data_IF_936563783945
#
_entry.id   IF_936563783945
#
_cell.length_a   1.000
_cell.length_b   1.000
_cell.length_c   1.000
_cell.angle_alpha   90.00
_cell.angle_beta   90.00
_cell.angle_gamma   90.00
#
_symmetry.space_group_name_H-M   'P 1'
#
loop_
_entity.id
_entity.type
_entity.pdbx_description
1 polymer ?
#
# COMPACT_ATOMS: atom_id res chain seq x y z
N UNK A 1 -19.22 -13.19 -11.13
CA UNK A 1 -19.57 -14.78 -11.14
C UNK A 1 -18.87 -15.66 -12.42
N UNK A 2 -19.17 -15.64 -13.53
CA UNK A 2 -19.13 -16.77 -14.43
C UNK A 2 -17.52 -16.64 -14.76
N UNK A 3 -16.74 -15.26 -14.83
CA UNK A 3 -15.37 -15.22 -15.27
C UNK A 3 -14.82 -15.67 -14.24
N UNK A 4 -14.57 -15.50 -13.35
CA UNK A 4 -13.54 -15.76 -11.63
C UNK A 4 -13.84 -17.18 -11.82
N UNK A 5 -15.08 -17.58 -12.05
CA UNK A 5 -15.14 -19.59 -11.34
C UNK A 5 -15.33 -20.25 -12.70
N UNK A 6 -15.49 -19.73 -13.91
CA UNK A 6 -15.65 -21.21 -15.13
C UNK A 6 -14.94 -20.74 -16.43
N UNK A 7 -14.03 -19.59 -15.77
CA UNK A 7 -12.81 -19.27 -16.77
C UNK A 7 -11.82 -20.14 -16.95
N UNK A 8 -11.81 -20.71 -18.36
CA UNK A 8 -10.21 -21.74 -18.60
C UNK A 8 -9.47 -21.12 -18.66
N UNK A 9 -8.23 -21.81 -17.41
CA UNK A 9 -7.04 -21.22 -17.51
C UNK A 9 -6.13 -21.35 -18.35
N UNK A 10 -5.83 -20.05 -18.63
CA UNK A 10 -4.90 -20.01 -19.95
C UNK A 10 -3.99 -20.26 -19.79
N UNK A 11 -2.39 -21.04 -20.29
CA UNK A 11 -1.27 -20.91 -19.39
C UNK A 11 -0.33 -20.25 -20.86
N UNK A 12 0.68 -19.49 -20.81
CA UNK A 12 1.60 -18.29 -21.40
C UNK A 12 2.02 -19.67 -22.08
N UNK A 13 2.58 -19.28 -23.32
CA UNK A 13 3.58 -19.88 -24.37
C UNK A 13 5.15 -19.37 -23.82
N UNK A 14 6.30 -20.89 -23.85
CA UNK A 14 7.55 -21.06 -23.35
C UNK A 14 7.97 -19.16 -23.95
N UNK A 15 7.64 -18.83 -25.28
CA UNK A 15 8.00 -18.05 -26.21
C UNK A 15 7.64 -16.48 -24.86
N UNK A 16 6.28 -16.31 -24.30
CA UNK A 16 5.96 -15.21 -23.69
C UNK A 16 6.46 -15.54 -22.08
N UNK A 17 7.07 -16.21 -21.94
CA UNK A 17 7.21 -16.51 -20.83
C UNK A 17 9.10 -16.00 -21.14
N UNK A 18 9.93 -16.89 -21.70
CA UNK A 18 11.04 -16.31 -22.05
C UNK A 18 11.15 -14.72 -22.37
N UNK A 19 10.27 -13.77 -22.87
CA UNK A 19 10.36 -12.17 -23.31
C UNK A 19 10.06 -11.39 -21.80
N UNK A 20 9.19 -12.34 -21.26
CA UNK A 20 9.12 -12.06 -19.61
C UNK A 20 10.01 -11.60 -18.83
N UNK A 21 10.90 -12.81 -18.81
CA UNK A 21 11.73 -13.36 -17.85
C UNK A 21 13.02 -12.44 -18.07
N UNK A 22 13.42 -12.39 -19.42
CA UNK A 22 14.72 -11.50 -19.66
C UNK A 22 14.55 -10.19 -19.24
N UNK A 23 13.23 -9.67 -19.79
CA UNK A 23 12.63 -8.17 -19.46
C UNK A 23 12.83 -7.83 -17.98
N UNK A 24 12.45 -8.89 -17.12
CA UNK A 24 12.62 -8.64 -15.76
C UNK A 24 13.79 -8.63 -15.26
N UNK A 25 14.23 -9.29 -15.88
CA UNK A 25 16.02 -9.88 -15.34
C UNK A 25 17.04 -8.32 -15.59
N UNK A 26 16.57 -7.81 -16.98
CA UNK A 26 17.47 -6.69 -17.13
C UNK A 26 17.01 -4.98 -16.65
N UNK A 27 15.82 -5.18 -16.39
CA UNK A 27 14.99 -3.88 -16.01
C UNK A 27 15.05 -3.44 -14.21
N UNK A 28 15.39 -4.96 -13.73
CA UNK A 28 14.66 -4.53 -12.30
C UNK A 28 16.06 -4.42 -11.17
N UNK A 29 16.85 -3.64 -11.40
CA UNK A 29 18.30 -3.58 -10.52
C UNK A 29 18.34 -2.58 -9.82
N UNK A 30 17.46 -2.73 -8.37
CA UNK A 30 17.67 -1.94 -7.44
C UNK A 30 15.58 -1.78 -6.84
N UNK A 31 15.48 -1.98 -5.50
CA UNK A 31 14.36 -2.01 -5.07
C UNK A 31 12.81 -0.80 -5.13
N UNK A 32 13.05 0.44 -4.98
CA UNK A 32 12.66 1.47 -5.11
C UNK A 32 11.97 1.51 -6.84
N UNK A 33 13.03 1.23 -7.64
CA UNK A 33 12.96 1.17 -9.17
C UNK A 33 11.56 0.27 -10.07
N UNK A 34 11.38 -0.68 -9.27
CA UNK A 34 10.85 -2.05 -9.60
C UNK A 34 9.84 -2.18 -9.46
N UNK A 35 9.38 -1.54 -8.64
CA UNK A 35 7.62 -1.24 -8.53
C UNK A 35 7.20 -0.40 -9.96
N UNK A 36 7.82 1.40 -9.85
CA UNK A 36 7.69 1.86 -11.12
C UNK A 36 7.82 1.45 -12.56
N UNK A 37 9.03 0.44 -12.73
CA UNK A 37 8.82 0.12 -13.96
C UNK A 37 8.16 -1.80 -14.12
N UNK A 38 7.76 -2.16 -12.79
CA UNK A 38 6.53 -2.92 -13.29
C UNK A 38 5.60 -2.90 -13.67
N UNK A 39 5.18 -1.59 -13.10
CA UNK A 39 3.51 -0.75 -13.82
C UNK A 39 3.71 -0.97 -15.23
N UNK A 40 5.19 -0.33 -16.13
CA UNK A 40 5.30 -0.16 -17.39
C UNK A 40 5.68 -1.46 -18.06
N UNK A 41 5.82 -2.14 -17.78
CA UNK A 41 6.48 -3.34 -17.82
C UNK A 41 5.24 -4.18 -18.38
N UNK A 42 4.18 -4.29 -16.85
CA UNK A 42 3.00 -4.84 -17.31
C UNK A 42 2.41 -4.85 -18.79
N UNK A 43 2.18 -3.04 -18.92
CA UNK A 43 1.55 -2.74 -19.60
C UNK A 43 1.91 -2.85 -21.07
N UNK A 44 2.92 -2.53 -21.07
CA UNK A 44 3.95 -3.06 -22.43
C UNK A 44 3.41 -4.83 -22.62
N UNK A 45 3.48 -5.21 -21.64
CA UNK A 45 3.29 -7.12 -21.85
C UNK A 45 1.56 -7.36 -22.00
N UNK A 46 0.73 -6.50 -21.41
CA UNK A 46 -0.60 -6.94 -21.16
C UNK A 46 -1.15 -6.14 -22.65
N UNK A 47 -0.73 -4.95 -22.69
CA UNK A 47 -1.22 -4.02 -23.99
C UNK A 47 -2.46 -3.22 -23.40
N UNK A 48 -2.84 -3.09 -21.83
CA UNK A 48 -3.72 -2.43 -21.61
C UNK A 48 -2.83 -1.24 -20.41
N UNK A 49 -2.89 0.03 -20.13
CA UNK A 49 -2.88 0.38 -19.03
C UNK A 49 -2.88 -0.36 -17.74
N UNK A 50 -1.68 0.16 -16.77
CA UNK A 50 -1.20 -1.07 -15.54
C UNK A 50 -1.47 0.08 -14.47
N UNK A 51 -1.07 -0.64 -13.06
CA UNK A 51 -1.04 0.03 -12.32
C UNK A 51 -0.36 -1.24 -10.94
N UNK A 52 0.58 -0.64 -10.16
CA UNK A 52 1.25 -1.80 -9.35
C UNK A 52 0.87 -1.04 -8.05
N UNK A 53 1.06 -1.76 -6.86
CA UNK A 53 0.99 -1.37 -5.61
C UNK A 53 1.66 -2.41 -4.63
N UNK A 54 2.20 -1.44 -3.75
CA UNK A 54 2.61 -1.48 -2.41
C UNK A 54 2.05 -1.79 -1.56
N UNK A 55 1.51 -2.53 -0.64
CA UNK A 55 0.74 -2.85 0.34
C UNK A 55 1.35 -3.50 1.85
N UNK A 56 0.58 -3.07 2.94
CA UNK A 56 0.88 -3.67 3.71
C UNK A 56 -0.16 -5.03 4.03
N UNK A 57 0.20 -6.24 4.61
CA UNK A 57 -0.79 -7.13 4.52
C UNK A 57 -1.40 -7.03 5.96
N UNK A 58 -0.67 -6.36 6.80
CA UNK A 58 -1.14 -5.77 8.22
C UNK A 58 -0.99 -4.54 8.69
N UNK A 59 -1.99 -3.89 8.46
CA UNK A 59 -1.98 -2.35 8.99
C UNK A 59 -0.95 -1.97 10.14
N UNK A 60 -0.17 -0.94 10.60
CA UNK A 60 0.85 -0.91 11.12
C UNK A 60 -0.32 -0.26 12.24
N UNK A 61 0.26 -0.63 13.76
CA UNK A 61 -0.54 -0.14 14.74
C UNK A 61 0.11 0.27 15.50
N UNK A 62 0.31 1.18 16.73
CA UNK A 62 1.13 2.17 17.66
C UNK A 62 1.64 0.42 18.41
N UNK A 63 2.92 0.37 18.74
CA UNK A 63 3.49 -0.38 19.59
C UNK A 63 3.64 -0.09 21.12
N UNK A 64 4.28 1.05 21.26
CA UNK A 64 4.59 2.21 22.18
C UNK A 64 5.05 3.63 22.06
N UNK A 65 4.94 4.32 23.03
CA UNK A 65 4.90 5.87 22.98
C UNK A 65 5.99 5.69 24.24
N UNK A 66 7.02 6.70 24.00
CA UNK A 66 8.18 7.31 24.78
C UNK A 66 8.19 8.71 25.11
N UNK A 67 7.95 9.26 26.38
CA UNK A 67 8.09 10.81 26.63
C UNK A 67 9.43 11.11 27.26
N UNK A 68 10.19 12.11 26.41
CA UNK A 68 11.73 12.45 27.38
C UNK A 68 11.72 13.56 27.58
N UNK A 69 12.06 14.22 28.53
CA UNK A 69 11.81 15.23 28.97
C UNK A 69 13.49 16.17 27.90
N UNK A 70 13.38 17.23 27.66
CA UNK A 70 14.35 18.20 27.12
C UNK A 70 14.94 19.37 27.83
N UNK A 71 13.49 19.71 27.69
CA UNK A 71 13.67 20.97 28.47
C UNK A 71 12.66 21.73 29.66
N UNK A 72 12.55 22.67 29.97
CA UNK A 72 11.17 22.77 30.96
C UNK A 72 10.07 23.29 29.73
N UNK A 73 10.46 23.56 28.24
CA UNK A 73 9.55 24.34 27.91
C UNK A 73 9.26 23.06 26.65
N UNK A 74 9.74 22.49 26.68
CA UNK A 74 9.98 20.70 25.33
C UNK A 74 10.56 19.29 25.86
N UNK A 75 9.89 18.60 24.87
CA UNK A 75 10.14 16.76 25.01
C UNK A 75 10.17 16.62 23.44
N UNK A 76 10.81 14.90 23.84
CA UNK A 76 11.07 14.25 22.61
C UNK A 76 9.89 13.32 22.81
N UNK A 77 8.96 12.85 21.85
CA UNK A 77 7.96 12.63 21.72
C UNK A 77 8.46 11.15 20.69
N UNK A 78 8.77 10.13 21.15
CA UNK A 78 9.07 8.66 20.74
C UNK A 78 7.75 8.20 19.98
N UNK A 79 7.37 7.49 19.24
CA UNK A 79 6.60 6.70 19.07
C UNK A 79 7.06 5.44 18.20
N UNK A 80 6.87 3.91 18.61
CA UNK A 80 7.13 2.92 18.13
C UNK A 80 6.01 2.19 17.49
N UNK A 81 5.97 2.08 16.13
CA UNK A 81 5.03 1.04 15.29
C UNK A 81 5.23 -0.36 15.30
N UNK A 82 4.11 -1.22 14.94
CA UNK A 82 3.98 -2.46 14.96
C UNK A 82 5.06 -3.10 14.03
N UNK A 83 5.35 -2.24 12.99
CA UNK A 83 6.46 -2.42 11.67
C UNK A 83 7.81 -2.81 12.12
N UNK A 84 7.81 -1.98 13.55
CA UNK A 84 9.36 -2.49 13.86
C UNK A 84 10.14 -0.39 13.72
N UNK A 85 9.20 0.17 13.01
CA UNK A 85 9.46 1.42 12.63
C UNK A 85 9.25 2.58 14.24
N UNK A 86 10.75 3.40 14.18
CA UNK A 86 10.66 3.95 15.31
C UNK A 86 11.20 5.36 14.96
N UNK A 87 10.10 6.34 15.37
CA UNK A 87 10.07 7.50 15.19
C UNK A 87 10.19 8.98 16.45
N UNK A 88 10.46 9.95 15.96
CA UNK A 88 10.86 10.66 17.26
C UNK A 88 10.70 12.08 16.28
N UNK A 89 10.02 13.20 17.75
CA UNK A 89 9.82 14.27 17.11
C UNK A 89 9.76 15.28 18.10
N UNK A 90 10.44 16.70 18.32
CA UNK A 90 10.38 17.35 19.46
C UNK A 90 8.88 18.29 19.33
N UNK A 91 8.81 18.35 20.57
CA UNK A 91 7.23 18.65 20.91
C UNK A 91 6.73 19.74 21.74
N UNK A 92 6.75 21.13 21.77
CA UNK A 92 6.61 22.10 23.02
C UNK A 92 5.54 21.91 23.86
N UNK A 93 6.70 22.14 25.25
CA UNK A 93 5.61 22.48 26.36
C UNK A 93 4.85 23.65 26.46
N UNK A 94 3.50 24.11 26.52
CA UNK A 94 2.77 25.53 26.75
C UNK A 94 3.26 25.78 28.23
N UNK A 95 2.87 25.09 29.47
CA UNK A 95 3.34 25.42 30.20
C UNK A 95 4.44 24.22 30.85
N UNK A 96 5.10 24.49 31.90
CA UNK A 96 6.25 23.55 32.77
C UNK A 96 4.93 22.16 33.12
N UNK A 97 5.76 21.05 33.14
CA UNK A 97 4.85 19.71 33.78
C UNK A 97 5.92 19.59 35.06
N UNK A 98 4.75 18.92 36.20
CA UNK A 98 5.20 19.20 37.06
C UNK A 98 6.42 17.36 37.21
N UNK A 99 7.46 17.47 37.85
CA UNK A 99 8.21 15.93 38.37
C UNK A 99 7.44 15.04 38.07
N UNK A 100 7.82 14.02 37.09
CA UNK A 100 6.39 12.95 36.96
C UNK A 100 6.00 13.51 35.82
N UNK A 101 5.48 14.34 35.19
CA UNK A 101 4.11 14.05 34.68
C UNK A 101 4.18 13.46 32.92
N UNK A 102 5.52 13.62 32.11
CA UNK A 102 5.84 12.82 31.43
C UNK A 102 5.41 11.47 31.21
N UNK A 103 6.52 10.53 32.47
CA UNK A 103 5.95 9.09 32.35
C UNK A 103 4.54 9.19 32.73
N UNK A 104 4.03 9.71 33.67
CA UNK A 104 2.46 9.09 33.71
C UNK A 104 1.51 9.80 32.55
N UNK A 105 2.15 10.92 31.46
CA UNK A 105 1.09 10.35 29.98
C UNK A 105 1.90 9.81 29.07
N UNK A 106 3.10 8.98 29.59
CA UNK A 106 3.58 7.86 28.38
C UNK A 106 2.98 6.91 28.88
N UNK A 107 2.53 6.33 30.18
CA UNK A 107 1.69 5.33 30.81
C UNK A 107 0.34 5.45 30.55
N UNK A 108 -0.49 6.74 30.14
CA UNK A 108 -1.67 7.36 29.91
C UNK A 108 -2.13 6.77 28.47
N UNK A 109 -0.99 7.26 27.46
CA UNK A 109 -0.94 6.67 25.99
C UNK A 109 -0.77 5.35 25.48
N UNK A 110 0.12 4.43 26.25
CA UNK A 110 0.28 3.42 26.05
C UNK A 110 -0.69 2.64 26.72
N UNK A 111 -1.15 2.64 27.73
CA UNK A 111 -2.54 2.12 27.59
C UNK A 111 -4.26 2.17 26.96
N UNK A 112 -4.43 3.46 26.53
CA UNK A 112 -5.41 3.96 25.76
C UNK A 112 -5.19 4.03 24.09
N UNK A 113 -3.50 3.83 23.60
CA UNK A 113 -3.65 3.57 22.00
C UNK A 113 -2.40 2.44 21.67
N UNK A 114 -2.09 1.60 22.66
CA UNK A 114 -1.10 0.44 22.36
C UNK A 114 -2.34 -0.36 21.32
N UNK A 115 -1.91 -1.58 19.88
CA UNK A 115 -2.48 -1.72 18.97
C UNK A 115 -3.56 -0.87 18.41
N UNK A 116 -3.70 0.20 18.30
CA UNK A 116 -4.37 1.06 18.08
C UNK A 116 -4.04 1.53 16.25
N UNK A 117 -5.07 1.41 15.17
CA UNK A 117 -4.51 1.62 14.01
C UNK A 117 -5.24 3.55 13.72
N UNK A 118 -4.90 3.75 12.45
CA UNK A 118 -5.13 4.80 12.00
C UNK A 118 -6.78 5.58 11.79
N UNK A 119 -7.37 4.40 11.67
CA UNK A 119 -9.10 4.64 11.75
C UNK A 119 -9.04 5.19 13.54
N UNK A 120 -8.84 4.24 14.08
CA UNK A 120 -9.39 4.77 15.90
C UNK A 120 -8.63 5.45 16.31
N UNK A 121 -7.36 6.37 16.12
CA UNK A 121 -7.06 7.23 16.68
C UNK A 121 -7.88 8.22 17.16
N UNK A 122 -8.99 8.88 16.43
CA UNK A 122 -8.95 9.86 16.87
C UNK A 122 -10.50 9.61 17.77
N UNK A 123 -11.11 8.19 17.19
CA UNK A 123 -12.08 8.51 18.30
C UNK A 123 -12.08 7.76 19.70
N UNK A 124 -10.47 7.34 20.11
CA UNK A 124 -10.00 6.90 21.01
C UNK A 124 -9.24 8.48 21.92
N UNK A 125 -9.14 9.29 21.10
CA UNK A 125 -8.77 10.72 21.41
C UNK A 125 -9.76 11.23 22.06
N UNK A 126 -10.75 11.19 21.32
CA UNK A 126 -12.37 12.08 21.67
C UNK A 126 -12.55 11.33 23.29
N UNK A 127 -12.46 10.28 23.16
CA UNK A 127 -13.17 9.28 24.61
C UNK A 127 -12.25 9.66 25.78
N UNK A 128 -10.86 10.20 25.18
CA UNK A 128 -9.76 10.10 26.43
C UNK A 128 -9.83 11.73 26.95
N UNK A 129 -10.15 12.59 25.85
CA UNK A 129 -10.65 13.88 26.07
C UNK A 129 -11.48 14.50 26.92
N UNK A 130 -12.21 13.62 27.43
CA UNK A 130 -13.57 13.54 28.42
C UNK A 130 -12.98 13.45 29.84
N UNK A 131 -12.00 12.29 29.79
CA UNK A 131 -11.04 12.14 31.44
C UNK A 131 -9.70 13.36 31.68
N UNK A 132 -9.11 13.82 30.63
CA UNK A 132 -7.95 14.14 30.59
C UNK A 132 -7.83 15.33 30.68
N UNK A 133 -8.13 16.75 31.66
CA UNK A 133 -8.81 17.92 31.63
C UNK A 133 -6.94 18.83 31.96
N UNK A 134 -7.24 20.26 31.82
CA UNK A 134 -6.09 21.08 32.15
C UNK A 134 -5.03 21.13 31.19
N UNK A 135 -3.47 21.32 31.85
CA UNK A 135 -2.59 21.17 30.98
C UNK A 135 -1.93 20.40 30.41
N UNK A 136 -2.50 18.78 30.74
CA UNK A 136 -2.39 17.64 30.25
C UNK A 136 -2.48 17.42 28.60
N UNK A 137 -3.99 18.32 28.51
CA UNK A 137 -4.71 18.01 26.82
C UNK A 137 -3.53 18.54 25.68
N UNK A 138 -3.03 19.54 26.02
CA UNK A 138 -2.52 20.18 24.88
C UNK A 138 -1.39 19.10 24.01
N UNK A 139 -0.67 18.92 25.28
CA UNK A 139 0.90 18.09 24.95
C UNK A 139 0.30 16.63 24.68
N UNK A 140 -1.13 15.99 25.28
CA UNK A 140 -1.59 14.18 25.22
C UNK A 140 -2.15 14.73 22.99
N UNK A 141 -2.90 16.08 22.70
CA UNK A 141 -3.21 15.66 21.19
C UNK A 141 -2.15 16.34 20.05
N UNK A 142 -1.12 16.78 20.85
CA UNK A 142 0.08 16.95 20.11
C UNK A 142 0.84 15.50 19.48
N UNK A 143 0.94 14.43 20.94
CA UNK A 143 1.78 13.53 20.78
C UNK A 143 0.95 12.44 19.56
N UNK A 144 -0.67 12.38 19.88
CA UNK A 144 -1.33 11.89 19.38
C UNK A 144 -1.74 11.99 17.89
N UNK A 145 -1.88 13.58 17.68
CA UNK A 145 -1.48 13.77 16.18
C UNK A 145 -0.46 13.08 15.41
N UNK A 146 0.83 13.40 15.77
CA UNK A 146 1.93 12.43 15.41
C UNK A 146 2.28 11.71 15.37
N UNK A 147 1.25 10.73 16.33
CA UNK A 147 0.98 9.39 15.82
C UNK A 147 0.41 8.82 15.06
N UNK A 148 -0.57 9.63 14.76
CA UNK A 148 -1.49 9.12 13.56
C UNK A 148 -1.10 9.63 12.35
N UNK A 149 -0.34 10.87 12.10
CA UNK A 149 0.41 11.00 11.27
C UNK A 149 1.46 10.18 10.78
N UNK A 150 2.22 9.06 11.77
CA UNK A 150 2.87 8.31 11.27
C UNK A 150 2.45 6.84 10.98
N UNK A 151 1.32 6.47 11.61
CA UNK A 151 0.20 5.68 10.97
C UNK A 151 -0.14 5.81 9.62
N UNK A 152 -0.17 6.69 9.70
CA UNK A 152 -1.22 7.11 8.17
C UNK A 152 0.15 7.33 6.90
N UNK A 153 0.91 7.40 7.02
CA UNK A 153 2.72 7.36 6.17
C UNK A 153 2.82 6.09 6.32
N UNK A 154 2.99 5.44 7.36
CA UNK A 154 3.04 3.77 7.63
C UNK A 154 2.24 2.73 7.24
N UNK A 155 0.54 3.28 6.89
CA UNK A 155 -0.46 2.76 6.28
C UNK A 155 -0.49 3.01 4.46
N UNK A 156 0.20 3.97 4.15
CA UNK A 156 0.26 4.65 2.57
C UNK A 156 0.74 3.53 1.81
N UNK A 157 -0.05 3.51 0.97
CA UNK A 157 0.01 1.94 -0.05
C UNK A 157 0.73 3.45 -1.21
N UNK A 158 2.00 2.53 -1.72
CA UNK A 158 2.56 2.72 -3.15
C UNK A 158 2.08 2.94 -3.89
N UNK A 159 1.35 3.40 -5.16
CA UNK A 159 1.13 3.46 -6.33
C UNK A 159 1.69 3.96 -7.68
N UNK A 160 1.79 3.29 -8.49
CA UNK A 160 2.53 3.26 -9.59
C UNK A 160 1.51 3.25 -10.83
N UNK A 161 1.48 3.52 -11.97
CA UNK A 161 0.71 3.98 -13.30
C UNK A 161 1.72 3.63 -14.41
N UNK A 162 1.07 2.65 -15.02
CA UNK A 162 1.94 2.82 -16.40
C UNK A 162 1.00 2.61 -17.82
N UNK A 163 1.59 3.58 -18.41
CA UNK A 163 0.91 2.99 -20.02
C UNK A 163 -0.13 3.24 -20.03
N UNK A 164 -0.37 4.62 -19.17
CA UNK A 164 -1.63 5.67 -20.03
C UNK A 164 -2.14 5.84 -21.39
N UNK A 165 -1.07 5.90 -22.51
CA UNK A 165 -1.17 5.82 -23.60
C UNK A 165 -1.75 4.57 -24.38
N UNK A 166 -1.66 3.76 -23.54
CA UNK A 166 -2.67 2.24 -24.05
C UNK A 166 -4.22 2.62 -24.37
N UNK A 167 -4.57 3.33 -23.26
CA UNK A 167 -6.04 3.82 -23.45
C UNK A 167 -6.52 4.46 -24.89
N UNK A 168 -5.48 5.05 -25.47
CA UNK A 168 -5.95 5.45 -26.38
C UNK A 168 -6.20 4.54 -27.92
N UNK A 169 -5.37 3.28 -27.83
CA UNK A 169 -5.66 2.38 -28.56
C UNK A 169 -7.08 1.81 -29.00
N UNK A 170 -7.84 1.96 -27.56
CA UNK A 170 -9.22 1.20 -27.37
C UNK A 170 -10.50 2.29 -27.74
N UNK A 171 -11.69 1.55 -28.64
CA UNK A 171 -12.46 2.67 -29.15
C UNK A 171 -13.21 3.12 -28.27
N UNK A 172 -13.73 2.76 -26.74
CA UNK A 172 -14.45 2.78 -25.80
C UNK A 172 -13.46 4.31 -25.43
N UNK A 173 -12.13 4.82 -25.51
CA UNK A 173 -11.69 5.69 -25.03
C UNK A 173 -11.27 6.65 -25.81
N UNK A 174 -11.76 6.03 -26.94
CA UNK A 174 -11.68 7.72 -27.92
C UNK A 174 -12.77 9.07 -28.02
N UNK A 175 -13.55 8.90 -27.15
CA UNK A 175 -14.27 10.08 -26.50
C UNK A 175 -12.77 10.92 -25.24
N UNK A 176 -12.80 11.97 -25.55
CA UNK A 176 -12.02 12.87 -24.96
C UNK A 176 -11.86 12.67 -23.53
N UNK A 177 -13.21 13.20 -23.05
CA UNK A 177 -13.93 13.41 -21.61
C UNK A 177 -13.59 12.25 -20.93
N UNK A 178 -13.90 10.99 -21.39
CA UNK A 178 -13.97 9.23 -20.32
C UNK A 178 -12.75 9.59 -20.16
N UNK A 179 -11.75 9.43 -21.30
CA UNK A 179 -10.49 9.08 -21.40
C UNK A 179 -9.45 10.25 -20.22
N UNK A 180 -9.66 11.19 -20.13
CA UNK A 180 -9.63 12.26 -19.24
C UNK A 180 -9.85 11.69 -17.48
N UNK A 181 -11.12 11.44 -17.81
CA UNK A 181 -11.62 10.83 -16.42
C UNK A 181 -11.07 9.88 -15.89
N UNK A 182 -10.71 8.93 -16.87
CA UNK A 182 -10.15 7.43 -16.59
C UNK A 182 -8.86 7.62 -16.39
N UNK A 183 -7.79 8.12 -16.97
CA UNK A 183 -6.31 9.13 -16.70
C UNK A 183 -6.41 9.73 -14.91
N UNK A 184 -7.16 11.19 -14.97
CA UNK A 184 -7.01 11.49 -14.11
C UNK A 184 -7.64 10.73 -12.71
N UNK A 185 -8.17 9.41 -12.66
CA UNK A 185 -8.99 8.49 -11.69
C UNK A 185 -7.71 7.89 -11.39
N UNK A 186 -6.94 7.42 -12.88
CA UNK A 186 -5.77 6.50 -12.54
C UNK A 186 -4.61 7.03 -11.84
N UNK A 187 -4.38 8.35 -11.65
CA UNK A 187 -3.15 9.56 -11.23
C UNK A 187 -3.71 10.44 -10.50
N UNK A 188 -4.66 10.75 -10.15
CA UNK A 188 -5.13 11.65 -8.70
C UNK A 188 -5.79 10.39 -7.30
N UNK A 189 -6.67 9.79 -7.86
CA UNK A 189 -7.60 8.89 -7.08
C UNK A 189 -6.69 7.34 -7.05
N UNK A 190 -5.39 7.31 -7.10
CA UNK A 190 -4.97 5.99 -7.36
C UNK A 190 -5.14 5.13 -6.16
N UNK A 191 -5.01 5.60 -5.20
CA UNK A 191 -5.55 4.82 -3.60
C UNK A 191 -6.93 4.18 -4.04
N UNK A 192 -7.73 4.44 -4.91
CA UNK A 192 -8.93 4.10 -5.04
C UNK A 192 -8.89 2.82 -5.66
N UNK A 193 -7.84 2.25 -6.30
CA UNK A 193 -7.54 1.25 -7.34
C UNK A 193 -7.68 0.27 -6.64
N UNK A 194 -9.16 -1.05 -7.50
CA UNK A 194 -8.98 -2.20 -6.92
C UNK A 194 -8.06 -2.77 -6.26
N UNK A 195 -7.76 -3.43 -5.18
CA UNK A 195 -7.29 -4.36 -4.50
C UNK A 195 -7.61 -5.66 -4.16
N UNK A 196 -7.02 -6.81 -4.23
CA UNK A 196 -7.68 -8.11 -4.27
C UNK A 196 -8.43 -8.49 -2.68
N UNK A 197 -9.47 -8.22 -2.93
CA UNK A 197 -10.18 -8.93 -0.98
C UNK A 197 -9.90 -10.44 -1.33
N UNK A 198 -9.50 -10.96 0.27
CA UNK A 198 -9.58 -12.35 0.64
C UNK A 198 -10.27 -13.19 -0.44
N UNK A 199 -9.43 -14.18 -1.12
CA UNK A 199 -10.05 -15.26 -1.95
C UNK A 199 -9.35 -15.96 -3.15
N UNK A 200 -8.07 -14.89 -3.71
CA UNK A 200 -7.34 -15.61 -4.67
C UNK A 200 -6.61 -15.08 -5.89
N UNK A 201 -5.68 -15.38 -6.21
CA UNK A 201 -4.22 -15.09 -6.90
C UNK A 201 -4.82 -14.10 -8.22
N UNK A 202 -6.01 -13.90 -8.41
CA UNK A 202 -6.20 -13.04 -9.28
C UNK A 202 -7.80 -12.66 -9.26
N UNK A 203 -8.05 -11.09 -8.87
CA UNK A 203 -9.68 -10.99 -9.44
C UNK A 203 -9.73 -10.25 -10.62
N UNK A 204 -11.05 -10.31 -11.33
CA UNK A 204 -11.32 -9.82 -11.97
C UNK A 204 -12.84 -8.71 -11.75
N UNK A 205 -12.90 -7.44 -11.70
CA UNK A 205 -14.25 -6.71 -11.83
C UNK A 205 -14.71 -6.25 -13.44
N UNK A 206 -15.84 -6.35 -13.36
CA UNK A 206 -16.42 -6.03 -14.59
C UNK A 206 -17.27 -4.70 -14.95
N UNK A 207 -17.25 -3.69 -15.07
CA UNK A 207 -18.00 -2.88 -15.03
C UNK A 207 -18.60 -2.00 -14.06
N UNK A 208 -19.84 -2.46 -13.52
CA UNK A 208 -20.21 -2.17 -12.11
C UNK A 208 -20.16 -3.22 -11.02
N UNK A 209 -19.50 -3.74 -11.17
CA UNK A 209 -18.54 -4.60 -10.01
C UNK A 209 -17.52 -3.87 -9.30
N UNK A 210 -17.07 -2.93 -10.07
CA UNK A 210 -16.03 -1.62 -9.65
C UNK A 210 -16.98 -0.65 -8.88
N UNK A 211 -16.80 -0.71 -7.54
CA UNK A 211 -17.39 0.57 -6.51
C UNK A 211 -16.79 1.93 -7.19
N UNK A 212 -15.77 2.20 -7.89
CA UNK A 212 -15.96 3.75 -8.29
C UNK A 212 -16.34 4.03 -9.69
N UNK A 213 -16.84 4.78 -9.48
CA UNK A 213 -17.90 5.42 -10.28
C UNK A 213 -17.30 5.39 -11.80
N UNK A 214 -16.15 6.54 -12.20
CA UNK A 214 -14.91 6.08 -12.60
C UNK A 214 -14.56 5.08 -13.47
N UNK A 215 -14.88 3.95 -12.88
CA UNK A 215 -14.45 2.31 -13.15
C UNK A 215 -15.60 1.86 -13.88
N UNK A 216 -16.69 2.70 -13.83
CA UNK A 216 -18.17 1.42 -14.31
C UNK A 216 -17.88 1.28 -15.66
N UNK A 217 -17.57 2.10 -16.93
CA UNK A 217 -17.72 1.62 -17.82
C UNK A 217 -16.41 0.80 -18.33
N UNK A 218 -15.68 0.18 -16.96
CA UNK A 218 -13.92 -0.21 -17.60
C UNK A 218 -13.92 -2.09 -16.87
N UNK A 219 -13.57 -2.48 -16.92
CA UNK A 219 -12.85 -3.64 -16.45
C UNK A 219 -11.54 -4.00 -15.80
N UNK A 220 -10.97 -4.59 -14.42
CA UNK A 220 -10.03 -4.42 -13.61
C UNK A 220 -9.62 -5.97 -13.56
N UNK A 221 -8.66 -5.93 -14.18
CA UNK A 221 -7.62 -7.22 -13.30
C UNK A 221 -6.81 -6.77 -12.45
N UNK A 222 -6.69 -8.02 -11.66
CA UNK A 222 -5.71 -7.35 -10.33
C UNK A 222 -5.17 -8.78 -10.23
N UNK A 223 -4.19 -9.10 -10.03
CA UNK A 223 -3.31 -10.13 -9.01
C UNK A 223 -2.40 -9.67 -7.72
N UNK A 224 -2.33 -10.65 -6.98
CA UNK A 224 -1.14 -10.45 -6.04
C UNK A 224 -0.22 -10.97 -5.98
N UNK A 225 0.87 -10.82 -5.44
CA UNK A 225 1.98 -11.56 -5.07
C UNK A 225 2.50 -11.06 -3.84
N UNK A 226 3.31 -11.79 -3.07
CA UNK A 226 4.32 -11.42 -1.86
C UNK A 226 5.53 -10.77 -1.86
N UNK A 227 5.86 -10.02 -1.44
CA UNK A 227 6.90 -9.26 -1.52
C UNK A 227 8.03 -9.23 -0.08
N UNK A 228 7.31 -9.93 0.83
CA UNK A 228 8.24 -10.54 2.14
C UNK A 228 8.01 -9.33 3.33
N UNK A 229 8.46 -9.52 4.28
CA UNK A 229 8.89 -8.38 5.38
C UNK A 229 6.87 -8.26 5.75
N UNK A 230 6.31 -8.62 5.91
CA UNK A 230 4.65 -8.25 5.88
C UNK A 230 3.89 -7.17 4.93
N UNK A 231 4.88 -7.69 3.27
CA UNK A 231 4.08 -6.55 2.30
C UNK A 231 3.59 -7.52 1.41
N UNK A 232 2.56 -7.06 0.50
CA UNK A 232 1.87 -7.76 -0.58
C UNK A 232 2.32 -6.91 -1.53
N UNK A 233 2.37 -7.08 -2.74
CA UNK A 233 2.31 -6.61 -4.29
C UNK A 233 1.60 -6.54 -4.62
N UNK A 234 0.74 -5.50 -5.57
CA UNK A 234 -0.44 -6.05 -6.11
C UNK A 234 -0.07 -5.08 -7.65
N UNK A 235 -0.62 -6.32 -8.61
CA UNK A 235 -0.73 -5.78 -10.04
C UNK A 235 -1.74 -5.90 -11.01
N UNK A 236 -2.37 -4.77 -11.78
CA UNK A 236 -3.68 -4.63 -11.94
C UNK A 236 -3.21 -3.99 -13.30
N UNK A 237 -4.61 -4.26 -13.75
CA UNK A 237 -4.46 -3.57 -15.52
C UNK A 237 -6.30 -3.20 -15.71
N UNK A 238 -6.41 -2.28 -15.80
CA UNK A 238 -7.72 -1.38 -16.39
C UNK A 238 -7.70 -1.45 -18.54
N UNK A 239 -9.01 -1.82 -18.46
CA UNK A 239 -9.60 -1.88 -19.82
C UNK A 239 -11.32 -1.74 -19.85
N UNK A 240 -11.18 -1.66 -21.46
CA UNK A 240 -12.37 -2.36 -21.51
C UNK A 240 -13.46 -3.24 -21.43
N UNK A 241 -14.40 -3.37 -20.72
CA UNK A 241 -15.54 -4.52 -20.25
C UNK A 241 -15.03 -5.89 -21.71
N UNK A 242 -14.97 -5.71 -22.70
CA UNK A 242 -14.68 -6.54 -23.56
C UNK A 242 -13.59 -7.10 -23.73
N UNK A 243 -12.36 -6.89 -22.89
CA UNK A 243 -11.16 -7.79 -22.68
C UNK A 243 -11.22 -9.16 -23.11
N UNK A 244 -10.28 -9.95 -23.15
CA UNK A 244 -9.33 -10.91 -23.66
C UNK A 244 -9.28 -11.70 -21.96
N UNK A 245 -10.42 -11.70 -20.67
CA UNK A 245 -9.90 -11.65 -19.55
C UNK A 245 -9.06 -12.68 -19.26
N UNK A 246 -9.23 -14.19 -20.08
CA UNK A 246 -8.84 -15.59 -20.12
C UNK A 246 -6.94 -14.98 -20.45
N UNK A 247 -6.67 -14.36 -21.40
CA UNK A 247 -5.45 -14.01 -21.26
C UNK A 247 -4.69 -12.83 -20.44
N UNK A 248 -5.35 -12.06 -20.66
CA UNK A 248 -4.66 -10.63 -19.39
C UNK A 248 -4.72 -11.25 -17.86
N UNK A 249 -6.01 -12.23 -17.39
CA UNK A 249 -5.75 -12.91 -15.87
C UNK A 249 -4.23 -13.75 -16.14
N UNK A 250 -4.05 -14.73 -17.39
CA UNK A 250 -2.84 -15.84 -17.29
C UNK A 250 -1.81 -15.23 -17.37
N UNK A 251 -1.53 -13.97 -18.17
CA UNK A 251 -0.27 -12.56 -18.16
C UNK A 251 0.10 -12.17 -16.60
N UNK A 252 -1.32 -11.57 -16.25
CA UNK A 252 -0.89 -10.85 -15.25
C UNK A 252 -0.67 -11.88 -13.41
N UNK A 253 -1.38 -13.19 -13.68
CA UNK A 253 -0.84 -14.06 -12.45
C UNK A 253 0.76 -14.51 -13.04
N UNK A 254 1.17 -15.01 -13.98
CA UNK A 254 2.79 -14.86 -14.43
C UNK A 254 3.35 -14.59 -14.04
N UNK A 255 2.97 -12.84 -14.33
CA UNK A 255 4.01 -11.80 -13.75
C UNK A 255 3.79 -11.52 -12.29
N UNK A 256 3.12 -11.83 -11.92
CA UNK A 256 2.76 -11.36 -10.27
C UNK A 256 3.65 -12.28 -9.55
N UNK A 257 3.57 -13.74 -10.13
CA UNK A 257 4.45 -15.08 -9.65
C UNK A 257 5.83 -14.80 -9.86
N UNK A 258 6.40 -13.90 -11.11
CA UNK A 258 7.71 -13.78 -11.02
C UNK A 258 8.43 -12.80 -10.50
N UNK A 259 7.09 -11.49 -10.54
CA UNK A 259 7.76 -10.43 -9.10
C UNK A 259 8.14 -11.31 -7.98
N UNK A 260 6.79 -12.28 -7.35
CA UNK A 260 7.12 -12.82 -6.08
C UNK A 260 8.51 -13.55 -5.77
N UNK A 261 8.94 -14.01 -6.53
CA UNK A 261 10.24 -14.93 -6.74
C UNK A 261 11.01 -13.85 -6.84
N UNK A 262 11.30 -13.00 -7.18
CA UNK A 262 12.22 -12.31 -7.59
C UNK A 262 12.46 -11.19 -6.00
N UNK A 263 11.54 -11.01 -5.48
CA UNK A 263 11.24 -10.37 -3.69
C UNK A 263 11.63 -11.24 -3.04
N UNK A 264 11.44 -12.48 -3.36
CA UNK A 264 11.52 -13.81 -2.16
C UNK A 264 12.79 -14.48 -1.95
N UNK A 265 14.03 -14.04 -3.51
CA UNK A 265 14.86 -14.45 -3.55
C UNK A 265 16.04 -13.27 -2.70
N UNK A 266 15.91 -12.42 -2.54
CA UNK A 266 16.69 -11.25 -1.82
C UNK A 266 16.35 -10.81 -0.64
N UNK A 267 15.70 -12.19 0.24
CA UNK A 267 15.99 -12.86 1.39
C UNK A 267 16.85 -13.85 1.52
N UNK A 268 18.26 -13.93 1.20
CA UNK A 268 19.51 -14.46 1.01
C UNK A 268 19.29 -15.02 2.75
N UNK A 269 19.16 -16.34 2.98
CA UNK A 269 19.86 -17.00 4.35
C UNK A 269 21.25 -15.87 4.87
N UNK A 270 21.39 -16.10 6.26
CA UNK A 270 22.45 -15.43 6.30
C UNK A 270 23.50 -16.62 6.20
N UNK A 271 24.60 -15.82 6.30
CA UNK A 271 25.78 -16.37 5.84
C UNK A 271 26.32 -17.57 7.15
N UNK A 272 26.02 -18.48 6.92
CA UNK A 272 26.64 -19.35 7.80
C UNK A 272 28.16 -18.94 7.73
N UNK A 273 28.76 -18.48 8.86
CA UNK A 273 30.39 -18.10 8.97
C UNK A 273 30.64 -19.56 9.19
N UNK A 274 31.17 -20.03 8.10
CA UNK A 274 32.36 -21.40 8.44
C UNK A 274 33.42 -20.89 8.87
N UNK A 275 33.48 -21.27 10.35
CA UNK A 275 34.99 -21.11 11.32
C UNK A 275 35.19 -22.69 10.64
N UNK A 276 36.66 -22.44 10.22
CA UNK A 276 37.73 -23.66 9.93
C UNK A 276 38.71 -22.92 11.49
#
# INVERSE_FOLDING_TARGET
>A
LYVNELMERRSLSREEEEKLNTSLAEKLAGTDQVMARAGQMVSSFVGYPAYTVADHKTAATVRRFELIPVDQSSFIAVVMLSDSQVKSQLLPLQLPVADGGLPDMSHLLNTHFTGIGPEDMNGRLMSLSEQVSGQWFLPLNQVVEYAGRLLKEANSQEVFTGGAKEFLRFPEYRDADKAHDLMTFMVDNKEQLPAPTEGGPVQILIGPENLNEALRDSSVVVASYDIGDNMRGLVGVVGPTRMDYATVAARLSYFAESLGRMFGKNQLPPKEDQET
#
